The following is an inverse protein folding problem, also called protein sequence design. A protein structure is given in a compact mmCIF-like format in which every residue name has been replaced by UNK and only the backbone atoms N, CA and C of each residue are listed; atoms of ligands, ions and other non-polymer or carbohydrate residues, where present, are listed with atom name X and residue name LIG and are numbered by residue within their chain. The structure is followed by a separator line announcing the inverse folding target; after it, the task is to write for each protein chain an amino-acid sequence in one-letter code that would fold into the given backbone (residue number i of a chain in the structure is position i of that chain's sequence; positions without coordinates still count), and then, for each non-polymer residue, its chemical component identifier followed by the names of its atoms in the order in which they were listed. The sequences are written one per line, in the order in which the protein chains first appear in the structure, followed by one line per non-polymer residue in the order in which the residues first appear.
data_IF_121255231758
#
_entry.id   IF_121255231758
#
_cell.length_a   1.000
_cell.length_b   1.000
_cell.length_c   1.000
_cell.angle_alpha   90.00
_cell.angle_beta   90.00
_cell.angle_gamma   90.00
#
_symmetry.space_group_name_H-M   'P 1'
#
loop_
_entity.id
_entity.type
_entity.pdbx_description
1 polymer ?
#
# COMPACT_ATOMS: atom_id res chain seq x y z
N UNK A 1 10.65 20.27 -11.63
CA UNK A 1 9.91 20.91 -11.23
C UNK A 1 9.34 20.58 -9.85
N UNK A 2 9.73 19.15 -9.47
CA UNK A 2 9.68 18.41 -8.24
C UNK A 2 11.30 18.64 -7.41
N UNK A 3 12.26 18.71 -7.61
CA UNK A 3 13.24 19.16 -7.16
C UNK A 3 13.64 20.61 -6.25
N UNK A 4 13.59 21.09 -7.72
CA UNK A 4 13.55 22.76 -7.21
C UNK A 4 12.76 23.49 -5.97
N UNK A 5 11.80 22.67 -6.21
CA UNK A 5 11.03 22.62 -4.83
C UNK A 5 10.71 22.37 -3.42
N UNK A 6 11.85 21.14 -4.06
CA UNK A 6 12.13 20.41 -2.80
C UNK A 6 13.45 21.45 -1.73
N UNK A 7 14.21 21.59 -2.63
CA UNK A 7 14.98 22.52 -2.29
C UNK A 7 14.88 24.26 -1.90
N UNK A 8 13.74 24.53 -2.51
CA UNK A 8 12.90 26.30 -1.64
C UNK A 8 12.32 25.74 -0.35
N UNK A 9 11.95 24.46 0.09
CA UNK A 9 11.11 24.17 1.11
C UNK A 9 12.32 23.71 2.33
N UNK A 10 13.69 23.45 1.68
CA UNK A 10 14.36 22.82 2.43
C UNK A 10 15.56 24.21 2.81
N UNK A 11 14.94 25.66 2.36
CA UNK A 11 15.61 26.61 1.98
C UNK A 11 16.99 26.61 1.60
N UNK A 12 17.51 25.65 0.56
CA UNK A 12 18.46 25.35 -0.07
C UNK A 12 18.45 26.55 -1.55
N UNK A 13 19.64 26.89 -2.16
CA UNK A 13 19.63 27.73 -3.19
C UNK A 13 19.68 26.61 -4.08
N UNK A 14 18.74 26.42 -5.21
CA UNK A 14 19.20 25.47 -6.15
C UNK A 14 19.44 25.98 -7.50
N UNK A 15 20.57 25.61 -7.35
CA UNK A 15 21.47 25.48 -9.07
C UNK A 15 20.99 25.09 -10.27
N UNK A 16 21.18 25.60 -11.26
CA UNK A 16 20.85 25.27 -12.13
C UNK A 16 21.53 24.06 -13.55
N UNK A 17 22.91 23.90 -12.82
CA UNK A 17 23.96 22.95 -12.79
C UNK A 17 23.09 21.45 -11.88
N UNK A 18 21.84 21.60 -11.16
CA UNK A 18 22.08 20.41 -10.71
C UNK A 18 20.95 19.69 -11.15
N UNK A 19 20.27 19.76 -12.57
CA UNK A 19 19.36 19.52 -13.48
C UNK A 19 20.23 19.24 -14.57
N UNK A 20 19.94 17.85 -15.45
CA UNK A 20 21.20 17.30 -17.04
C UNK A 20 19.73 17.06 -17.23
N UNK A 21 19.21 17.85 -17.91
CA UNK A 21 18.01 17.24 -19.18
C UNK A 21 16.52 17.24 -18.04
N UNK A 22 15.99 16.47 -17.75
CA UNK A 22 14.41 16.22 -16.70
C UNK A 22 15.19 15.55 -15.64
N UNK A 23 16.37 15.19 -15.32
CA UNK A 23 16.51 14.37 -14.09
C UNK A 23 17.87 15.08 -13.28
N UNK A 24 17.44 14.96 -12.00
CA UNK A 24 18.74 15.90 -10.72
C UNK A 24 20.33 14.69 -11.02
N UNK A 25 21.07 15.55 -11.12
CA UNK A 25 21.95 14.65 -10.98
C UNK A 25 22.29 14.24 -9.67
N UNK A 26 23.97 13.62 -9.58
CA UNK A 26 24.40 13.67 -8.42
C UNK A 26 24.38 14.73 -7.41
N UNK A 27 25.09 16.10 -7.33
CA UNK A 27 24.94 17.07 -6.87
C UNK A 27 23.64 17.72 -6.26
N UNK A 28 23.01 17.62 -7.35
CA UNK A 28 21.62 18.34 -6.78
C UNK A 28 20.80 17.50 -5.70
N UNK A 29 21.30 15.98 -6.02
CA UNK A 29 20.72 15.18 -4.81
C UNK A 29 21.32 14.88 -3.23
N UNK A 30 22.96 14.92 -3.50
CA UNK A 30 23.55 15.41 -2.38
C UNK A 30 23.24 16.67 -1.38
N UNK A 31 22.69 17.72 -2.33
CA UNK A 31 22.75 18.99 -1.63
C UNK A 31 21.10 19.25 -0.99
N UNK A 32 20.24 18.31 -2.15
CA UNK A 32 18.82 18.37 -1.15
C UNK A 32 19.12 16.96 0.06
N UNK A 33 19.84 16.37 0.07
CA UNK A 33 20.12 15.20 1.31
C UNK A 33 20.77 15.98 2.32
N UNK A 34 22.35 16.84 2.00
CA UNK A 34 22.57 17.57 3.22
C UNK A 34 21.88 18.75 3.93
N UNK A 35 21.20 19.28 3.33
CA UNK A 35 20.25 20.12 3.91
C UNK A 35 18.55 19.25 4.34
N UNK A 36 18.26 18.42 3.71
CA UNK A 36 17.15 16.98 4.65
C UNK A 36 18.00 17.04 6.12
N UNK A 37 19.22 16.21 5.71
CA UNK A 37 20.09 15.93 7.18
C UNK A 37 20.40 16.77 8.22
N UNK A 38 20.23 18.46 7.71
CA UNK A 38 20.52 19.56 8.83
C UNK A 38 19.72 19.60 8.68
N UNK A 39 18.08 19.82 7.96
CA UNK A 39 17.08 20.32 9.00
C UNK A 39 16.16 18.66 9.91
N UNK A 40 16.97 17.88 9.82
CA UNK A 40 16.87 16.59 10.60
C UNK A 40 17.51 17.03 11.97
N UNK A 41 18.61 17.16 11.88
CA UNK A 41 19.58 17.49 13.22
C UNK A 41 18.45 18.91 13.82
N UNK A 42 18.04 19.66 12.82
CA UNK A 42 17.88 20.91 13.67
C UNK A 42 16.32 20.85 13.90
N UNK A 43 15.49 19.77 13.72
CA UNK A 43 14.30 19.37 14.38
C UNK A 43 13.25 20.68 13.28
N UNK A 44 13.96 20.89 12.29
CA UNK A 44 13.12 21.71 11.66
C UNK A 44 12.43 21.14 10.63
N UNK A 45 12.31 19.79 10.11
CA UNK A 45 11.96 18.74 9.02
C UNK A 45 10.10 19.33 9.03
N UNK A 46 9.13 19.75 10.70
CA UNK A 46 7.92 19.88 10.57
C UNK A 46 8.09 21.38 9.87
N UNK A 47 8.96 22.34 10.53
CA UNK A 47 8.15 23.75 9.36
C UNK A 47 8.39 23.65 8.03
N UNK A 48 9.48 22.91 7.88
CA UNK A 48 9.72 21.99 5.85
C UNK A 48 8.24 21.81 5.61
N UNK A 49 7.52 21.29 6.29
CA UNK A 49 6.31 20.29 6.06
C UNK A 49 5.22 21.59 6.15
N UNK A 50 5.05 21.94 6.99
CA UNK A 50 4.14 23.37 7.38
C UNK A 50 4.17 24.36 6.36
N UNK A 51 5.11 24.74 5.68
CA UNK A 51 5.63 25.40 4.67
C UNK A 51 4.50 25.18 3.44
N UNK A 52 4.22 23.92 3.36
CA UNK A 52 4.03 23.09 2.62
C UNK A 52 2.16 23.30 1.92
N UNK A 53 1.57 23.37 3.16
CA UNK A 53 0.22 23.71 3.31
C UNK A 53 -0.29 25.12 2.99
N UNK A 54 -0.50 25.52 2.14
CA UNK A 54 -1.55 26.64 2.29
C UNK A 54 -1.93 27.37 2.87
N UNK A 55 -1.61 28.62 3.27
CA UNK A 55 -2.78 29.34 4.52
C UNK A 55 -2.23 28.77 6.15
N UNK A 56 -1.51 27.75 6.22
CA UNK A 56 -1.37 26.95 7.59
C UNK A 56 0.06 27.82 8.25
N UNK A 57 0.01 28.88 8.09
CA UNK A 57 1.74 29.68 8.48
C UNK A 57 1.80 30.08 9.93
N UNK A 58 0.91 30.67 10.11
CA UNK A 58 0.75 30.69 12.00
C UNK A 58 1.66 29.78 12.65
N UNK A 59 1.86 30.28 13.82
CA UNK A 59 2.38 29.81 15.11
C UNK A 59 1.58 28.56 15.72
N UNK A 60 0.42 28.88 15.77
CA UNK A 60 -0.45 28.02 16.18
C UNK A 60 -0.70 26.81 15.34
N UNK A 61 0.31 26.55 14.16
CA UNK A 61 0.04 25.64 12.73
C UNK A 61 1.48 24.96 13.39
N UNK A 62 2.30 25.72 14.08
CA UNK A 62 3.92 25.13 13.81
C UNK A 62 3.96 23.68 14.15
N UNK A 63 3.41 23.15 14.96
CA UNK A 63 3.91 21.39 14.97
C UNK A 63 2.98 20.51 14.17
N UNK A 64 1.54 20.70 13.66
CA UNK A 64 0.86 20.64 12.27
C UNK A 64 1.75 19.54 11.16
N UNK A 65 1.08 18.27 11.38
CA UNK A 65 2.02 17.72 10.32
C UNK A 65 1.21 17.27 9.31
N UNK A 66 1.27 17.65 8.10
CA UNK A 66 0.35 17.55 7.18
C UNK A 66 0.58 16.13 6.39
N UNK A 67 -0.61 15.69 6.34
CA UNK A 67 -0.90 14.63 5.48
C UNK A 67 -0.12 14.60 4.16
N UNK A 68 0.32 13.70 3.93
CA UNK A 68 1.15 13.51 2.03
C UNK A 68 0.19 12.94 1.19
N UNK A 69 -1.00 12.05 1.85
CA UNK A 69 -1.98 11.44 0.71
C UNK A 69 -2.96 11.91 1.38
N UNK A 70 -3.98 12.01 0.22
CA UNK A 70 -5.40 12.04 0.02
C UNK A 70 -6.14 10.61 1.60
N UNK A 71 -5.73 9.76 1.30
CA UNK A 71 -5.83 8.75 2.02
C UNK A 71 -5.45 8.28 3.20
N UNK A 72 -4.45 9.38 3.39
CA UNK A 72 -3.84 9.72 4.59
C UNK A 72 -4.73 10.53 5.47
N UNK A 73 -5.42 11.21 4.62
CA UNK A 73 -5.65 12.78 5.46
C UNK A 73 -6.88 11.94 5.69
N UNK A 74 -8.06 11.55 4.94
CA UNK A 74 -9.66 10.70 5.66
C UNK A 74 -9.29 9.54 6.50
N UNK A 75 -7.81 9.07 6.76
CA UNK A 75 -8.07 7.87 7.68
C UNK A 75 -7.47 8.91 9.06
N UNK A 76 -7.05 10.07 9.00
CA UNK A 76 -7.07 10.90 10.14
C UNK A 76 -8.07 11.58 10.21
N UNK A 77 -8.80 12.18 9.76
CA UNK A 77 -10.29 12.43 9.90
C UNK A 77 -11.04 11.54 10.18
N UNK A 78 -11.11 9.90 10.49
CA UNK A 78 -11.81 9.08 10.75
C UNK A 78 -11.33 9.02 12.24
N UNK A 79 -10.06 8.42 12.20
CA UNK A 79 -9.38 8.50 13.68
C UNK A 79 -9.93 9.70 14.57
N UNK A 80 -9.56 10.48 14.66
CA UNK A 80 -10.20 11.76 15.19
C UNK A 80 -11.42 11.87 15.73
N UNK A 81 -12.55 11.12 15.21
CA UNK A 81 -13.55 11.21 15.56
C UNK A 81 -14.54 9.51 16.33
N UNK A 82 -12.95 8.56 16.02
CA UNK A 82 -13.78 6.81 16.07
C UNK A 82 -14.72 6.65 14.48
N UNK A 83 -14.66 7.46 13.91
CA UNK A 83 -15.72 6.91 12.73
C UNK A 83 -15.01 5.75 11.72
N UNK A 84 -16.49 5.40 11.23
CA UNK A 84 -15.75 4.25 10.11
C UNK A 84 -14.54 4.45 9.33
N UNK A 85 -13.94 4.01 9.20
CA UNK A 85 -12.69 4.43 8.43
C UNK A 85 -12.98 4.35 6.79
N UNK A 86 -12.53 5.56 6.15
CA UNK A 86 -12.57 5.92 4.78
C UNK A 86 -11.89 5.49 3.96
N UNK A 87 -12.19 5.04 2.68
CA UNK A 87 -11.85 4.78 1.30
C UNK A 87 -11.66 5.91 0.55
N UNK A 88 -10.83 5.73 -0.76
CA UNK A 88 -10.91 6.59 -1.70
C UNK A 88 -11.90 6.15 -2.85
N UNK A 89 -12.68 6.82 -3.28
CA UNK A 89 -13.73 6.45 -4.45
C UNK A 89 -13.12 6.78 -5.90
N UNK A 90 -13.65 6.50 -7.26
CA UNK A 90 -13.03 6.73 -8.45
C UNK A 90 -12.27 7.84 -8.84
N UNK A 91 -10.96 7.76 -9.17
CA UNK A 91 -10.12 9.33 -9.38
C UNK A 91 -9.32 9.31 -7.93
N UNK A 92 -9.15 8.60 -7.27
CA UNK A 92 -8.74 8.90 -6.05
C UNK A 92 -9.30 10.35 -4.68
N UNK A 93 -10.78 10.39 -5.41
CA UNK A 93 -11.95 11.18 -4.81
C UNK A 93 -12.01 10.89 -3.48
N UNK A 94 -11.76 12.01 -2.14
CA UNK A 94 -12.81 11.81 -0.92
C UNK A 94 -14.18 11.19 -1.43
N UNK A 95 -14.85 10.62 -0.60
CA UNK A 95 -16.15 10.35 -0.44
C UNK A 95 -16.89 11.67 0.58
N UNK A 96 -18.27 12.15 0.56
CA UNK A 96 -18.99 13.08 1.44
C UNK A 96 -19.15 12.68 3.10
N UNK A 97 -18.98 11.51 2.75
CA UNK A 97 -19.24 10.83 3.98
C UNK A 97 -17.90 11.33 5.52
N UNK A 98 -16.93 10.98 4.70
CA UNK A 98 -15.67 11.50 5.71
C UNK A 98 -15.54 13.31 6.47
N UNK A 99 -16.36 13.53 5.55
CA UNK A 99 -16.28 15.29 6.54
C UNK A 99 -17.81 15.14 7.18
N UNK A 100 -18.48 14.37 6.56
CA UNK A 100 -19.94 14.27 7.36
C UNK A 100 -19.89 13.66 8.81
N UNK A 101 -19.01 12.84 8.93
CA UNK A 101 -18.71 12.30 10.38
C UNK A 101 -17.98 13.13 11.11
N UNK A 102 -16.89 13.66 10.75
CA UNK A 102 -16.83 14.92 11.36
C UNK A 102 -17.60 15.77 11.88
N UNK A 103 -18.33 16.04 10.83
CA UNK A 103 -19.72 17.03 11.46
C UNK A 103 -20.37 16.66 12.70
N UNK A 104 -21.02 15.59 12.25
CA UNK A 104 -22.05 14.79 13.04
C UNK A 104 -21.53 14.59 14.23
N UNK A 105 -20.07 13.81 14.36
CA UNK A 105 -19.30 13.35 15.96
C UNK A 105 -18.96 15.04 16.65
N UNK A 106 -18.12 16.02 15.82
CA UNK A 106 -17.99 17.32 16.48
C UNK A 106 -18.72 18.17 16.90
N UNK A 107 -19.59 18.68 15.95
CA UNK A 107 -20.81 19.62 15.92
C UNK A 107 -21.96 19.18 15.60
N UNK A 108 -22.76 18.06 16.27
CA UNK A 108 -23.76 17.65 15.85
C UNK A 108 -24.83 18.69 15.98
N UNK A 109 -24.81 19.51 16.45
CA UNK A 109 -26.22 20.73 16.21
C UNK A 109 -25.70 21.99 15.63
N UNK A 110 -24.80 21.94 15.38
CA UNK A 110 -24.00 23.75 14.80
C UNK A 110 -24.37 23.82 13.23
N UNK A 111 -25.23 25.27 13.48
CA UNK A 111 -26.22 25.65 12.76
C UNK A 111 -25.81 25.73 11.40
N UNK A 112 -24.16 26.07 11.44
CA UNK A 112 -23.47 26.68 10.87
C UNK A 112 -23.16 25.61 10.00
N UNK A 113 -23.37 24.64 10.39
CA UNK A 113 -22.56 23.12 9.14
C UNK A 113 -23.57 23.45 7.71
N UNK A 114 -23.03 23.64 6.67
CA UNK A 114 -23.91 23.42 5.63
C UNK A 114 -23.70 22.22 4.87
N UNK A 115 -24.22 21.36 4.83
CA UNK A 115 -24.21 19.93 4.49
C UNK A 115 -24.68 19.77 3.00
N UNK A 116 -24.94 20.53 2.30
CA UNK A 116 -25.50 20.48 1.40
C UNK A 116 -25.06 19.88 0.39
N UNK A 117 -23.52 20.25 0.02
CA UNK A 117 -22.50 19.75 -1.04
C UNK A 117 -21.24 19.47 -0.36
N UNK A 118 -20.35 18.85 -1.05
CA UNK A 118 -19.03 18.94 -0.08
C UNK A 118 -18.02 20.17 -0.11
N UNK A 119 -17.95 20.55 -1.36
CA UNK A 119 -17.73 22.42 -0.75
C UNK A 119 -18.28 23.43 0.03
N UNK A 120 -18.92 23.09 0.43
CA UNK A 120 -19.55 23.86 1.57
C UNK A 120 -19.34 22.97 2.66
N UNK A 121 -19.69 21.71 2.58
CA UNK A 121 -19.56 21.07 4.33
C UNK A 121 -17.94 21.44 4.38
N UNK A 122 -16.99 21.49 3.55
CA UNK A 122 -15.68 21.54 3.52
C UNK A 122 -15.26 23.31 4.11
N UNK A 123 -16.00 24.24 3.61
CA UNK A 123 -15.70 25.21 3.93
C UNK A 123 -16.61 25.74 4.81
N UNK A 124 -17.40 25.50 5.65
CA UNK A 124 -18.21 25.64 6.65
C UNK A 124 -17.62 24.61 8.02
N UNK A 125 -16.93 24.07 7.84
CA UNK A 125 -16.21 22.89 8.77
C UNK A 125 -15.03 23.52 8.84
N UNK A 126 -14.63 24.39 7.61
CA UNK A 126 -12.99 24.47 8.31
C UNK A 126 -13.53 25.83 8.67
N UNK A 127 -14.55 26.74 8.64
CA UNK A 127 -14.79 27.96 9.39
C UNK A 127 -14.82 28.06 11.15
N UNK A 128 -16.03 26.74 11.32
CA UNK A 128 -16.12 26.46 12.27
C UNK A 128 -14.94 26.00 13.26
N UNK A 129 -13.80 25.44 12.54
CA UNK A 129 -12.54 24.54 13.42
C UNK A 129 -11.42 25.85 13.14
N UNK A 130 -11.96 27.22 12.85
CA UNK A 130 -11.25 28.31 12.66
C UNK A 130 -9.87 27.60 12.06
N UNK A 131 -9.80 27.55 10.56
CA UNK A 131 -9.05 26.64 9.79
C UNK A 131 -9.52 27.61 8.37
N UNK A 132 -7.78 27.98 8.26
CA UNK A 132 -8.14 28.89 6.78
C UNK A 132 -8.44 28.22 5.42
N UNK A 133 -9.60 28.67 4.84
CA UNK A 133 -10.43 28.15 3.43
C UNK A 133 -10.07 29.05 2.37
N UNK A 134 -9.95 28.32 1.39
CA UNK A 134 -9.41 29.17 -0.09
C UNK A 134 -10.36 28.56 -0.92
N UNK A 135 -10.34 28.90 -2.15
CA UNK A 135 -10.64 28.46 -3.55
C UNK A 135 -9.97 27.51 -3.91
N UNK A 136 -8.70 27.64 -3.95
CA UNK A 136 -7.70 26.79 -4.29
C UNK A 136 -7.51 25.43 -3.80
N UNK A 137 -8.49 25.18 -2.59
CA UNK A 137 -8.40 23.83 -2.02
C UNK A 137 -9.57 22.96 -2.40
N UNK A 138 -10.00 23.65 -3.31
CA UNK A 138 -11.18 22.76 -4.19
C UNK A 138 -11.04 22.63 -5.61
N UNK A 139 -11.47 21.72 -6.28
CA UNK A 139 -11.23 20.91 -7.55
C UNK A 139 -12.58 21.32 -8.15
N UNK A 140 -12.67 20.81 -9.67
CA UNK A 140 -14.28 21.30 -10.17
C UNK A 140 -14.83 19.23 -9.73
N UNK A 141 -15.83 19.35 -10.25
CA UNK A 141 -16.85 17.98 -9.40
C UNK A 141 -16.79 17.79 -7.73
N UNK A 142 -17.34 18.61 -7.27
CA UNK A 142 -17.54 18.67 -6.18
C UNK A 142 -16.21 18.10 -5.40
N UNK A 143 -14.89 17.92 -5.40
CA UNK A 143 -13.34 17.52 -5.02
C UNK A 143 -12.93 18.33 -3.96
N UNK A 144 -12.55 18.00 -2.91
CA UNK A 144 -11.36 18.35 -1.65
C UNK A 144 -10.12 18.10 -2.33
N UNK A 145 -9.05 19.28 -2.76
CA UNK A 145 -7.57 18.82 -2.69
C UNK A 145 -7.03 18.19 -1.74
N UNK A 146 -5.83 17.86 -1.57
CA UNK A 146 -4.91 17.27 -0.54
C UNK A 146 -4.71 18.36 0.26
N UNK A 147 -4.95 19.63 0.22
CA UNK A 147 -4.26 21.37 0.67
C UNK A 147 -5.54 21.54 1.32
N UNK A 148 -6.67 21.04 1.00
CA UNK A 148 -8.29 21.40 1.79
C UNK A 148 -8.52 20.78 2.64
N UNK A 149 -8.03 19.13 2.70
CA UNK A 149 -8.39 18.05 3.55
C UNK A 149 -7.04 18.36 4.69
N UNK A 150 -5.83 18.90 4.60
CA UNK A 150 -4.75 19.33 5.37
C UNK A 150 -5.52 20.42 6.49
N UNK A 151 -6.29 21.36 5.78
CA UNK A 151 -6.23 22.86 6.50
C UNK A 151 -7.42 22.09 7.11
N UNK A 152 -8.51 21.27 6.87
CA UNK A 152 -9.49 20.76 8.17
C UNK A 152 -9.05 19.82 8.75
N UNK A 153 -7.63 18.90 9.06
CA UNK A 153 -7.29 18.28 9.71
C UNK A 153 -6.76 18.85 10.85
N UNK A 154 -6.14 19.86 10.25
CA UNK A 154 -5.28 21.07 11.41
C UNK A 154 -6.18 21.21 12.13
N UNK A 155 -7.53 22.37 11.51
CA UNK A 155 -8.40 22.66 12.33
C UNK A 155 -9.08 21.88 13.33
N UNK A 156 -9.45 20.04 12.99
CA UNK A 156 -10.00 19.28 13.83
C UNK A 156 -8.72 18.89 14.78
N UNK A 157 -7.73 19.00 14.32
CA UNK A 157 -6.46 18.41 15.83
C UNK A 157 -6.37 19.67 16.42
N UNK A 158 -6.02 20.61 16.13
CA UNK A 158 -6.20 22.01 17.10
C UNK A 158 -7.94 22.21 17.81
N UNK A 159 -8.18 21.63 17.56
CA UNK A 159 -9.97 21.82 18.12
C UNK A 159 -10.05 21.10 19.57
N UNK A 160 -9.36 19.48 19.12
CA UNK A 160 -9.48 18.45 20.00
C UNK A 160 -8.23 18.26 20.94
N UNK A 161 -7.06 19.51 20.99
CA UNK A 161 -5.72 19.60 21.86
C UNK A 161 -4.87 18.63 21.24
N UNK A 162 -4.96 18.20 19.87
CA UNK A 162 -4.22 16.65 19.25
C UNK A 162 -3.65 17.25 18.23
N UNK A 163 -2.78 18.60 18.28
CA UNK A 163 -2.44 19.14 16.48
C UNK A 163 -0.86 18.83 16.77
N UNK A 164 -0.58 18.16 15.83
CA UNK A 164 0.44 17.44 15.14
C UNK A 164 0.90 15.79 15.37
N UNK A 165 -0.38 15.30 15.40
CA UNK A 165 -0.60 13.78 15.70
C UNK A 165 -0.18 13.49 13.82
N UNK A 166 1.02 12.43 14.16
CA UNK A 166 1.18 11.70 12.96
C UNK A 166 0.06 10.77 12.57
N UNK A 167 0.28 9.69 11.26
CA UNK A 167 -0.62 8.57 10.97
C UNK A 167 -0.53 7.64 12.32
N UNK A 168 0.55 7.50 12.34
CA UNK A 168 0.89 6.50 13.75
C UNK A 168 0.33 6.65 14.99
N UNK A 169 0.29 7.55 15.29
CA UNK A 169 -0.62 8.09 16.21
C UNK A 169 -1.85 8.04 16.30
N UNK A 170 -2.55 7.90 15.18
CA UNK A 170 -4.07 7.57 15.21
C UNK A 170 -4.42 6.64 14.37
N UNK A 171 -3.77 5.51 14.43
CA UNK A 171 -3.45 4.07 13.93
C UNK A 171 -2.98 3.37 15.15
N UNK A 172 -3.84 3.25 16.58
CA UNK A 172 -3.47 2.68 17.60
C UNK A 172 -3.63 1.36 17.74
N UNK A 173 -3.71 0.34 16.90
CA UNK A 173 -4.20 -0.71 16.79
C UNK A 173 -3.69 -1.53 15.10
N UNK A 174 -3.35 -2.75 15.40
CA UNK A 174 -2.79 -3.40 14.07
C UNK A 174 -4.12 -3.33 13.28
N UNK A 175 -4.96 -3.74 13.78
CA UNK A 175 -6.43 -3.85 13.03
C UNK A 175 -6.82 -2.94 12.07
N UNK A 176 -6.78 -2.08 12.71
CA UNK A 176 -6.73 -0.03 12.67
C UNK A 176 -5.93 -0.18 11.24
N UNK A 177 -4.69 -0.28 11.66
CA UNK A 177 -3.56 -0.31 10.42
C UNK A 177 -3.85 -1.22 9.19
N UNK A 178 -4.22 -2.66 9.41
CA UNK A 178 -4.38 -3.49 8.62
C UNK A 178 -5.98 -2.64 7.49
N UNK A 179 -6.91 -2.73 8.39
CA UNK A 179 -7.65 -1.66 7.45
C UNK A 179 -7.46 -0.72 6.60
N UNK A 180 -6.81 0.46 7.30
CA UNK A 180 -6.09 1.72 6.45
C UNK A 180 -4.81 1.37 5.02
N UNK A 181 -4.48 0.17 5.27
CA UNK A 181 -3.43 -0.16 4.02
C UNK A 181 -4.44 -1.10 3.05
N UNK A 182 -4.95 -1.82 3.57
CA UNK A 182 -6.13 -2.53 2.10
C UNK A 182 -6.99 -1.49 1.91
N UNK A 183 -7.81 -0.15 2.55
CA UNK A 183 -7.86 0.69 2.20
C UNK A 183 -7.60 1.30 1.03
N UNK A 184 -5.74 1.99 0.90
CA UNK A 184 -5.36 2.77 0.43
C UNK A 184 -4.78 1.35 -0.84
N UNK A 185 -4.59 0.43 -0.83
CA UNK A 185 -4.61 -0.76 -1.68
C UNK A 185 -5.79 -0.64 -2.98
N UNK A 186 -7.46 -0.69 -2.33
CA UNK A 186 -8.08 -0.77 -3.18
C UNK A 186 -8.49 0.33 -3.94
N UNK A 187 -8.32 1.86 -3.30
CA UNK A 187 -7.98 3.09 -3.99
C UNK A 187 -7.42 3.26 -5.01
N UNK A 188 -6.11 2.30 -5.34
CA UNK A 188 -4.52 2.74 -5.88
C UNK A 188 -4.59 1.69 -6.85
N UNK A 189 -4.88 0.22 -6.23
CA UNK A 189 -3.89 -0.58 -7.40
C UNK A 189 -4.75 -0.59 -8.53
N UNK A 190 -4.42 -1.07 -10.13
CA UNK A 190 -4.80 -0.99 -11.01
C UNK A 190 -5.99 -2.24 -11.38
N UNK A 191 -7.32 -1.96 -11.83
CA UNK A 191 -7.89 -3.32 -11.48
C UNK A 191 -8.56 -4.31 -12.90
N UNK A 192 -6.98 -3.92 -13.02
CA UNK A 192 -6.41 -5.10 -14.35
C UNK A 192 -5.19 -5.04 -14.56
N UNK A 193 -4.39 -6.07 -14.64
CA UNK A 193 -3.20 -6.38 -14.79
C UNK A 193 -2.98 -7.35 -15.82
N UNK A 194 -2.43 -6.62 -16.46
CA UNK A 194 -1.74 -7.03 -18.05
C UNK A 194 -0.21 -8.10 -18.08
N UNK A 195 -0.38 -8.77 -18.20
CA UNK A 195 0.74 -9.95 -18.00
C UNK A 195 2.20 -9.15 -18.91
N UNK A 196 2.12 -8.78 -20.13
CA UNK A 196 2.59 -8.42 -20.99
C UNK A 196 3.73 -7.35 -20.39
N UNK A 197 2.61 -5.79 -19.66
CA UNK A 197 2.90 -5.00 -19.03
C UNK A 197 3.19 -4.99 -18.07
N UNK A 198 3.19 -5.89 -17.00
CA UNK A 198 3.46 -6.15 -15.72
C UNK A 198 5.00 -6.83 -15.91
N UNK A 199 5.02 -7.46 -16.69
CA UNK A 199 6.62 -8.09 -16.66
C UNK A 199 7.65 -7.24 -17.27
N UNK A 200 7.44 -6.15 -18.01
CA UNK A 200 7.98 -4.71 -18.68
C UNK A 200 8.38 -4.47 -17.67
N UNK A 201 7.28 -3.63 -17.02
CA UNK A 201 7.52 -2.79 -16.03
C UNK A 201 8.21 -3.11 -15.04
N UNK A 202 8.10 -4.80 -14.51
CA UNK A 202 9.43 -5.51 -13.37
C UNK A 202 10.63 -5.34 -13.85
N UNK A 203 11.25 -5.63 -15.38
CA UNK A 203 12.20 -5.18 -15.79
C UNK A 203 12.95 -3.96 -15.73
N UNK A 204 12.00 -3.14 -16.56
CA UNK A 204 11.92 -1.76 -16.44
C UNK A 204 12.80 -1.55 -15.39
N UNK A 205 12.30 -2.09 -13.72
CA UNK A 205 12.19 -1.49 -12.51
C UNK A 205 13.51 -1.65 -12.17
N UNK A 206 14.39 -3.33 -12.80
CA UNK A 206 15.45 -3.74 -12.27
C UNK A 206 14.69 -4.48 -11.50
N UNK A 207 13.73 -4.28 -11.44
CA UNK A 207 12.57 -5.92 -9.79
C UNK A 207 12.64 -7.01 -10.38
N UNK A 208 12.68 -8.26 -9.61
CA UNK A 208 12.35 -9.78 -9.50
C UNK A 208 11.16 -10.03 -9.99
N UNK A 209 11.24 -11.56 -10.46
CA UNK A 209 10.13 -11.85 -11.38
C UNK A 209 9.63 -11.68 -12.62
N UNK A 210 10.06 -11.00 -13.38
CA UNK A 210 10.32 -10.87 -15.12
C UNK A 210 10.41 -11.51 -15.60
N UNK A 211 11.15 -12.99 -15.18
CA UNK A 211 11.37 -14.32 -15.91
C UNK A 211 10.18 -15.59 -14.80
N UNK A 212 9.86 -15.39 -14.12
CA UNK A 212 8.90 -15.72 -13.29
C UNK A 212 7.62 -16.24 -14.10
N UNK A 213 6.82 -17.30 -13.50
CA UNK A 213 5.52 -17.75 -13.65
C UNK A 213 4.95 -17.01 -13.34
N UNK A 214 5.21 -16.46 -11.75
CA UNK A 214 4.63 -16.08 -10.82
C UNK A 214 4.03 -14.09 -10.86
N UNK A 215 4.89 -14.19 -12.16
CA UNK A 215 4.46 -12.60 -12.02
C UNK A 215 3.69 -11.69 -11.33
N UNK A 216 2.56 -12.20 -11.52
CA UNK A 216 1.49 -11.50 -11.03
C UNK A 216 1.71 -10.87 -9.22
N UNK A 217 2.11 -12.25 -8.46
CA UNK A 217 2.65 -12.25 -7.34
C UNK A 217 4.17 -10.83 -6.97
N UNK A 218 5.28 -10.67 -7.82
CA UNK A 218 6.19 -10.02 -8.04
C UNK A 218 5.51 -8.65 -7.74
N UNK A 219 4.66 -8.32 -9.42
CA UNK A 219 4.29 -7.16 -9.88
C UNK A 219 3.29 -6.13 -8.59
N UNK A 220 2.07 -6.94 -8.03
CA UNK A 220 1.07 -6.90 -7.24
C UNK A 220 2.05 -6.50 -5.44
N UNK A 221 3.28 -7.42 -5.38
CA UNK A 221 4.08 -6.95 -4.54
C UNK A 221 4.51 -5.66 -4.68
N UNK A 222 5.23 -5.13 -5.33
CA UNK A 222 6.22 -4.20 -5.44
C UNK A 222 5.08 -3.03 -5.82
N UNK A 223 4.11 -2.48 -6.58
CA UNK A 223 2.88 -2.18 -6.72
C UNK A 223 2.35 -1.55 -5.33
N UNK A 224 1.83 -2.59 -4.64
CA UNK A 224 1.33 -2.69 -3.38
C UNK A 224 2.53 -1.61 -2.28
N UNK A 225 3.52 -1.93 -1.98
CA UNK A 225 4.50 -1.27 -1.43
C UNK A 225 4.71 0.02 -1.55
N UNK A 226 4.88 0.38 -3.28
CA UNK A 226 4.91 1.83 -3.58
C UNK A 226 3.40 2.59 -3.42
N UNK A 227 2.32 1.68 -3.57
CA UNK A 227 1.17 2.38 -3.02
C UNK A 227 1.59 2.59 -1.71
N UNK A 228 1.95 1.95 -0.60
CA UNK A 228 1.77 2.14 0.68
C UNK A 228 2.77 2.95 1.42
N UNK A 229 4.00 3.26 0.40
CA UNK A 229 5.02 4.34 1.20
C UNK A 229 5.09 5.69 0.51
N UNK A 230 3.72 5.62 -0.63
CA UNK A 230 3.48 7.33 -1.30
C UNK A 230 2.12 7.08 -0.31
N UNK A 231 1.47 6.05 0.51
CA UNK A 231 0.52 6.71 0.94
C UNK A 231 0.57 7.39 2.45
N UNK A 232 1.06 6.35 3.11
CA UNK A 232 1.40 6.90 4.85
C UNK A 232 3.24 6.97 4.84
N UNK A 233 3.41 7.81 6.12
CA UNK A 233 4.41 8.05 6.53
C UNK A 233 4.88 6.91 7.62
N UNK A 234 5.89 5.88 7.23
CA UNK A 234 6.21 5.28 8.22
C UNK A 234 6.68 5.82 9.51
N UNK A 235 7.13 4.93 10.28
CA UNK A 235 7.32 5.27 11.92
C UNK A 235 8.61 5.10 11.87
N UNK A 236 9.36 5.88 12.59
CA UNK A 236 10.88 6.22 12.59
C UNK A 236 11.54 6.04 14.72
N UNK A 237 12.26 4.92 14.87
CA UNK A 237 12.15 3.77 13.95
C UNK A 237 10.91 2.89 13.88
N UNK A 238 11.27 2.22 12.64
CA UNK A 238 10.12 1.37 12.48
C UNK A 238 9.74 -0.21 13.20
N UNK A 239 8.91 -0.85 12.88
CA UNK A 239 9.09 -2.36 13.75
C UNK A 239 10.07 -3.12 12.29
N UNK A 240 10.70 -3.98 13.32
CA UNK A 240 11.86 -4.46 12.66
C UNK A 240 11.05 -5.61 11.61
N UNK A 241 12.00 -5.37 10.50
CA UNK A 241 11.21 -6.48 9.10
C UNK A 241 12.31 -7.80 8.79
N UNK A 242 13.08 -7.41 9.46
CA UNK A 242 14.07 -8.87 8.83
C UNK A 242 14.43 -10.41 9.82
N UNK A 243 13.98 -11.05 9.86
CA UNK A 243 14.16 -12.45 10.01
C UNK A 243 14.93 -14.06 9.66
N UNK A 244 16.04 -13.69 10.11
CA UNK A 244 17.15 -14.44 9.29
C UNK A 244 17.00 -13.85 8.05
N UNK A 245 16.44 -14.76 6.70
CA UNK A 245 17.18 -13.97 5.26
C UNK A 245 15.47 -13.55 4.92
N UNK A 246 14.61 -13.57 5.40
CA UNK A 246 12.88 -13.31 4.77
C UNK A 246 13.05 -12.01 5.58
N UNK A 247 12.87 -10.88 4.80
CA UNK A 247 12.05 -9.55 4.96
C UNK A 247 10.80 -9.36 4.68
N UNK A 248 10.22 -8.70 5.31
CA UNK A 248 8.45 -8.42 5.57
C UNK A 248 8.23 -7.62 4.45
N UNK A 249 7.28 -6.66 4.11
CA UNK A 249 7.03 -6.16 2.77
C UNK A 249 7.19 -4.71 3.36
N UNK A 250 6.03 -4.50 4.37
CA UNK A 250 6.18 -3.28 4.63
C UNK A 250 5.87 -2.82 6.19
N UNK A 251 6.17 -2.10 6.91
CA UNK A 251 5.90 -1.94 8.23
C UNK A 251 5.64 -0.31 8.38
N UNK A 252 4.52 0.04 9.42
CA UNK A 252 4.27 1.36 9.40
C UNK A 252 4.16 1.76 11.04
N UNK A 253 3.31 1.02 11.79
CA UNK A 253 3.48 0.87 13.06
C UNK A 253 3.75 -0.91 13.31
N UNK A 254 3.21 -1.81 12.59
CA UNK A 254 3.69 -2.97 13.16
C UNK A 254 4.07 -3.54 11.48
N UNK A 255 4.56 -4.62 11.24
CA UNK A 255 4.76 -5.28 10.33
C UNK A 255 3.51 -6.01 9.54
N UNK A 256 3.72 -5.92 8.08
CA UNK A 256 2.50 -6.32 7.14
C UNK A 256 3.44 -6.85 5.89
N UNK A 257 3.17 -8.42 5.78
CA UNK A 257 3.71 -9.12 4.91
C UNK A 257 2.42 -8.79 3.36
N UNK A 258 3.03 -8.72 2.24
CA UNK A 258 2.04 -8.26 1.10
C UNK A 258 1.73 -9.89 0.19
N UNK A 259 0.43 -10.05 0.32
CA UNK A 259 0.25 -11.28 -0.71
C UNK A 259 -0.33 -11.36 -2.06
N UNK A 260 -0.06 -11.82 -3.27
CA UNK A 260 -1.28 -11.91 -4.03
C UNK A 260 -2.24 -13.74 -4.58
N UNK A 261 -2.97 -13.65 -4.25
CA UNK A 261 -3.61 -14.38 -4.29
C UNK A 261 -4.76 -14.91 -5.53
N UNK A 262 -4.82 -15.95 -6.27
CA UNK A 262 -5.93 -16.04 -7.18
C UNK A 262 -6.87 -16.91 -6.43
N UNK A 263 -7.96 -16.39 -6.58
CA UNK A 263 -9.09 -17.25 -6.49
C UNK A 263 -9.74 -18.09 -6.81
N UNK A 264 -9.83 -16.97 -8.08
CA UNK A 264 -10.69 -17.68 -9.16
C UNK A 264 -9.18 -17.63 -10.43
N UNK A 265 -9.58 -18.73 -11.23
CA UNK A 265 -9.00 -18.95 -12.30
C UNK A 265 -10.27 -19.12 -13.94
N UNK A 266 -9.60 -18.55 -15.30
CA UNK A 266 -10.93 -18.03 -16.39
C UNK A 266 -10.08 -18.75 -17.42
N UNK A 267 -9.94 -19.99 -17.61
CA UNK A 267 -9.54 -20.67 -18.86
C UNK A 267 -10.27 -20.63 -20.21
N UNK A 268 -10.74 -19.86 -21.55
CA UNK A 268 -11.03 -19.49 -22.28
C UNK A 268 -13.01 -18.93 -21.74
N UNK A 269 -13.96 -20.22 -22.42
CA UNK A 269 -14.96 -19.45 -21.82
C UNK A 269 -15.41 -19.91 -20.13
N UNK A 270 -14.40 -20.75 -19.79
CA UNK A 270 -14.72 -21.95 -18.78
C UNK A 270 -14.03 -20.70 -16.66
N UNK A 271 -14.83 -20.12 -16.15
CA UNK A 271 -14.25 -19.82 -15.30
C UNK A 271 -14.72 -20.45 -14.00
N UNK A 272 -13.77 -20.81 -12.90
CA UNK A 272 -13.50 -21.85 -11.85
C UNK A 272 -12.38 -20.93 -10.51
N UNK A 273 -13.32 -21.98 -9.47
CA UNK A 273 -12.20 -21.70 -8.34
C UNK A 273 -11.15 -22.37 -8.17
N UNK A 274 -9.89 -21.48 -7.75
CA UNK A 274 -9.38 -21.75 -7.29
C UNK A 274 -8.65 -22.09 -5.76
N UNK A 275 -7.48 -22.70 -5.78
CA UNK A 275 -7.60 -23.52 -4.70
C UNK A 275 -7.17 -21.85 -3.49
N UNK A 276 -8.12 -22.26 -2.00
CA UNK A 276 -8.18 -21.05 -1.07
C UNK A 276 -7.02 -21.37 -0.29
N UNK A 277 -5.88 -22.23 -0.36
CA UNK A 277 -4.67 -22.35 -0.21
C UNK A 277 -3.70 -21.97 -0.86
N UNK A 278 -3.00 -20.75 0.22
CA UNK A 278 -1.85 -19.80 -0.57
C UNK A 278 -0.56 -20.07 0.19
N UNK A 279 0.37 -20.32 -0.08
CA UNK A 279 1.83 -19.91 0.11
C UNK A 279 2.33 -18.83 1.29
N UNK A 280 3.15 -18.85 2.23
CA UNK A 280 2.97 -17.44 2.86
C UNK A 280 4.75 -17.47 3.37
N UNK A 281 5.70 -17.24 4.18
CA UNK A 281 7.06 -16.77 3.96
C UNK A 281 7.14 -17.87 5.14
N UNK A 282 8.87 -17.77 5.23
CA UNK A 282 9.28 -19.15 6.18
C UNK A 282 8.51 -19.41 7.34
N UNK A 283 8.64 -20.59 7.52
CA UNK A 283 8.10 -20.57 9.13
C UNK A 283 8.61 -20.12 10.20
N UNK A 284 10.10 -20.40 10.43
CA UNK A 284 10.58 -19.57 11.22
C UNK A 284 10.53 -18.01 11.49
N UNK A 285 11.11 -17.43 10.41
CA UNK A 285 10.84 -15.90 10.15
C UNK A 285 9.06 -15.58 10.79
N UNK A 286 7.94 -16.09 10.27
CA UNK A 286 6.77 -16.18 10.45
C UNK A 286 6.73 -16.30 11.91
N UNK A 287 7.31 -17.29 12.93
CA UNK A 287 6.95 -17.18 14.21
C UNK A 287 7.96 -16.67 15.31
N UNK A 288 9.04 -16.16 14.82
CA UNK A 288 9.94 -15.04 15.09
C UNK A 288 9.32 -13.78 15.40
N UNK A 289 8.69 -13.09 14.02
CA UNK A 289 8.05 -12.00 14.03
C UNK A 289 6.50 -11.80 14.73
N UNK A 290 6.07 -13.19 14.59
CA UNK A 290 4.98 -12.89 15.47
C UNK A 290 5.27 -13.02 17.37
N UNK A 291 5.96 -14.01 17.82
CA UNK A 291 6.53 -14.34 19.15
C UNK A 291 7.03 -12.31 19.05
N UNK A 292 7.55 -11.64 17.93
CA UNK A 292 8.41 -10.51 19.12
C UNK A 292 7.17 -9.22 19.15
N UNK A 293 6.67 -9.39 17.79
CA UNK A 293 5.79 -7.46 17.60
C UNK A 293 4.60 -8.36 16.89
N UNK A 294 4.04 -9.61 16.38
CA UNK A 294 2.66 -9.54 15.76
C UNK A 294 3.12 -10.01 14.16
N UNK A 295 2.51 -10.12 13.55
CA UNK A 295 2.36 -9.90 11.88
C UNK A 295 1.07 -10.18 11.39
N UNK A 296 0.88 -9.34 10.26
CA UNK A 296 0.09 -9.04 9.49
C UNK A 296 0.39 -9.55 8.10
N UNK A 297 -1.03 -9.65 7.40
CA UNK A 297 -0.86 -10.23 5.79
C UNK A 297 -1.89 -9.38 4.94
N UNK A 298 -1.13 -8.35 4.01
CA UNK A 298 -2.29 -7.71 3.09
C UNK A 298 -2.37 -8.83 1.84
N UNK A 299 -3.69 -9.46 1.83
CA UNK A 299 -3.94 -10.47 0.52
C UNK A 299 -4.38 -9.60 -0.64
N UNK A 300 -3.87 -9.58 -1.51
CA UNK A 300 -4.57 -9.48 -2.89
C UNK A 300 -5.33 -10.66 -3.45
N UNK A 301 -6.54 -10.46 -3.28
CA UNK A 301 -7.23 -11.83 -4.33
C UNK A 301 -7.71 -11.24 -5.37
N UNK A 302 -7.77 -12.49 -6.39
CA UNK A 302 -8.08 -12.30 -7.60
C UNK A 302 -8.22 -12.98 -8.81
N UNK A 303 -9.11 -12.95 -10.02
CA UNK A 303 -9.63 -13.66 -11.18
C UNK A 303 -8.28 -13.54 -11.77
N UNK A 304 -7.54 -14.78 -12.17
CA UNK A 304 -6.47 -15.16 -13.20
C UNK A 304 -7.03 -15.47 -14.45
N UNK A 305 -6.81 -14.64 -15.58
CA UNK A 305 -7.05 -15.18 -16.46
C UNK A 305 -5.80 -15.97 -17.22
N UNK A 306 -6.03 -17.31 -17.89
CA UNK A 306 -4.83 -17.97 -18.29
C UNK A 306 -4.72 -18.40 -19.38
N UNK A 307 -3.59 -17.82 -20.48
CA UNK A 307 -2.91 -18.13 -21.33
C UNK A 307 -3.28 -19.07 -21.90
N UNK A 308 -4.66 -19.32 -22.72
CA UNK A 308 -5.36 -20.61 -23.64
C UNK A 308 -4.69 -20.49 -24.96
N UNK A 309 -5.09 -19.78 -25.87
CA UNK A 309 -3.75 -19.62 -26.98
C UNK A 309 -2.84 -20.45 -26.70
N UNK A 310 -1.85 -19.90 -26.02
CA UNK A 310 -0.47 -19.64 -25.71
C UNK A 310 0.35 -18.61 -26.46
N UNK A 311 -0.11 -17.49 -26.71
CA UNK A 311 0.46 -16.54 -27.33
C UNK A 311 1.20 -15.52 -25.76
N UNK A 312 0.71 -15.62 -24.93
CA UNK A 312 1.64 -14.99 -23.64
C UNK A 312 3.01 -15.84 -23.42
N UNK A 313 2.74 -17.10 -23.31
CA UNK A 313 3.84 -18.49 -23.14
C UNK A 313 4.91 -18.13 -24.54
N UNK A 314 4.31 -17.78 -26.04
CA UNK A 314 5.60 -17.70 -26.87
C UNK A 314 6.01 -16.57 -26.52
N UNK A 315 5.86 -15.46 -26.86
CA UNK A 315 5.91 -13.85 -26.17
C UNK A 315 6.66 -14.25 -25.14
N UNK A 316 6.65 -14.79 -23.70
CA UNK A 316 7.46 -14.69 -22.71
C UNK A 316 8.55 -15.44 -22.33
N UNK A 317 8.68 -16.80 -23.52
CA UNK A 317 9.97 -16.96 -23.51
C UNK A 317 10.75 -16.62 -24.76
N UNK A 318 10.19 -16.03 -25.11
CA UNK A 318 10.98 -14.61 -26.47
C UNK A 318 11.43 -13.65 -26.01
N UNK A 319 10.64 -13.34 -24.85
CA UNK A 319 11.60 -12.00 -24.10
C UNK A 319 12.45 -12.64 -22.92
N UNK A 320 12.38 -14.01 -22.30
CA UNK A 320 13.58 -14.46 -21.34
C UNK A 320 14.85 -14.41 -22.46
N UNK A 321 14.72 -15.40 -23.70
CA UNK A 321 15.68 -15.75 -24.40
C UNK A 321 16.42 -14.13 -24.89
N UNK A 322 15.86 -13.02 -24.78
CA UNK A 322 16.32 -11.68 -25.66
C UNK A 322 17.43 -11.02 -24.48
N UNK A 323 16.59 -11.11 -22.99
CA UNK A 323 17.02 -10.77 -21.67
C UNK A 323 18.27 -11.80 -21.62
N UNK A 324 18.21 -12.71 -21.56
CA UNK A 324 19.33 -13.70 -21.08
C UNK A 324 20.25 -14.23 -21.26
N UNK A 325 19.87 -14.67 -23.06
CA UNK A 325 20.78 -15.07 -24.00
C UNK A 325 20.45 -16.67 -24.07
N UNK A 326 19.58 -16.66 -23.22
CA UNK A 326 19.24 -18.68 -22.89
C UNK A 326 17.95 -18.96 -23.06
N UNK A 327 17.45 -19.78 -23.92
CA UNK A 327 16.32 -20.39 -24.27
C UNK A 327 15.47 -21.10 -22.71
N UNK A 328 14.50 -20.75 -22.36
CA UNK A 328 13.82 -21.78 -21.61
C UNK A 328 13.85 -23.00 -21.91
N UNK A 329 14.19 -23.31 -19.83
CA UNK A 329 14.91 -25.26 -20.26
C UNK A 329 13.30 -25.87 -20.36
N UNK A 330 13.33 -26.72 -21.04
CA UNK A 330 12.04 -27.80 -21.31
C UNK A 330 11.27 -28.38 -19.96
N UNK A 331 10.03 -28.77 -20.24
CA UNK A 331 9.64 -29.21 -19.07
C UNK A 331 10.07 -30.77 -18.93
N UNK A 332 10.52 -31.53 -17.85
CA UNK A 332 10.10 -32.96 -17.44
C UNK A 332 9.00 -33.48 -18.37
N UNK A 333 7.68 -32.86 -17.94
CA UNK A 333 6.29 -33.61 -18.09
C UNK A 333 6.29 -33.65 -20.07
N UNK A 334 7.00 -32.46 -20.61
CA UNK A 334 7.05 -32.23 -21.89
C UNK A 334 5.42 -31.16 -22.45
N UNK A 335 4.79 -30.90 -21.19
CA UNK A 335 3.95 -30.27 -20.86
C UNK A 335 4.19 -28.97 -19.92
N UNK A 336 4.28 -27.69 -20.61
CA UNK A 336 4.26 -26.58 -19.57
C UNK A 336 3.26 -26.46 -18.96
N UNK A 337 3.01 -25.69 -18.03
CA UNK A 337 1.70 -25.18 -17.36
C UNK A 337 1.36 -24.14 -17.73
N UNK A 338 0.17 -24.06 -18.46
CA UNK A 338 -0.34 -23.02 -18.51
C UNK A 338 -0.43 -21.34 -18.30
N UNK A 339 0.58 -20.84 -18.76
CA UNK A 339 0.28 -19.19 -17.69
C UNK A 339 -0.68 -18.52 -17.58
N UNK A 340 -0.39 -16.85 -16.63
CA UNK A 340 -1.31 -16.60 -16.53
C UNK A 340 -0.96 -15.06 -17.39
N UNK A 341 -1.92 -14.84 -18.03
CA UNK A 341 -2.15 -13.77 -19.19
C UNK A 341 -2.18 -12.25 -18.91
N UNK A 342 -3.17 -12.22 -17.72
CA UNK A 342 -3.65 -11.25 -17.27
C UNK A 342 -3.93 -11.40 -15.42
N UNK A 343 -4.35 -10.76 -14.75
CA UNK A 343 -4.95 -10.92 -13.09
C UNK A 343 -5.68 -9.73 -13.21
N UNK A 344 -6.79 -9.64 -12.57
CA UNK A 344 -8.11 -9.23 -12.04
C UNK A 344 -8.47 -8.79 -10.45
N UNK A 345 -8.10 -8.22 -9.84
CA UNK A 345 -8.17 -7.89 -8.32
C UNK A 345 -9.35 -8.16 -8.13
N UNK A 346 -10.20 -8.73 -7.14
CA UNK A 346 -11.79 -8.78 -6.62
C UNK A 346 -11.56 -8.23 -5.11
N UNK A 347 -10.77 -8.43 -4.13
CA UNK A 347 -10.77 -7.86 -3.15
C UNK A 347 -9.52 -7.92 -2.25
N UNK A 348 -9.51 -6.80 -1.09
CA UNK A 348 -8.26 -7.12 -0.52
C UNK A 348 -8.52 -7.41 1.00
N UNK A 349 -7.72 -8.20 1.70
CA UNK A 349 -8.65 -8.49 2.94
C UNK A 349 -6.76 -8.62 3.79
N UNK A 350 -6.93 -7.88 4.94
CA UNK A 350 -6.30 -8.03 5.84
C UNK A 350 -6.27 -8.46 6.95
N UNK A 351 -5.02 -9.36 7.06
CA UNK A 351 -5.25 -10.82 8.33
C UNK A 351 -4.11 -10.36 9.41
N UNK A 352 -4.89 -10.42 10.37
CA UNK A 352 -3.95 -10.37 11.71
C UNK A 352 -2.98 -11.09 12.59
N UNK A 353 -1.91 -11.33 12.98
CA UNK A 353 -1.68 -12.80 14.22
C UNK A 353 -0.77 -12.18 15.18
N UNK A 354 -1.52 -11.67 16.69
CA UNK A 354 -0.76 -10.40 17.49
C UNK A 354 0.43 -11.65 18.13
N UNK A 355 0.16 -12.96 18.38
CA UNK A 355 1.01 -13.30 19.58
C UNK A 355 1.11 -14.99 19.25
N UNK A 356 1.93 -15.74 19.82
CA UNK A 356 2.12 -17.10 20.24
C UNK A 356 0.94 -18.20 20.42
N UNK A 357 0.26 -17.57 20.81
CA UNK A 357 -1.46 -17.88 21.37
C UNK A 357 -2.42 -17.79 20.22
N UNK A 358 -1.87 -16.54 19.23
CA UNK A 358 -3.11 -16.80 18.76
C UNK A 358 -2.56 -17.49 17.32
N UNK A 359 -1.58 -17.53 16.87
CA UNK A 359 -0.24 -18.32 15.89
C UNK A 359 -1.15 -19.54 16.09
N UNK A 360 -0.75 -20.40 17.47
CA UNK A 360 -1.24 -22.13 17.67
C UNK A 360 -2.38 -22.08 17.96
N UNK A 361 -3.73 -21.05 17.84
CA UNK A 361 -4.84 -21.35 17.49
C UNK A 361 -5.07 -20.85 16.21
N UNK A 362 -4.84 -20.45 15.14
CA UNK A 362 -4.65 -20.23 13.62
C UNK A 362 -4.66 -21.55 13.26
N UNK A 363 -3.45 -22.16 13.97
CA UNK A 363 -2.90 -23.71 13.31
C UNK A 363 -4.26 -24.57 13.47
N UNK A 364 -3.83 -24.57 14.82
CA UNK A 364 -5.32 -25.99 15.39
C UNK A 364 -6.67 -25.92 14.43
N UNK A 365 -7.18 -24.62 14.45
CA UNK A 365 -8.26 -24.63 12.94
C UNK A 365 -7.49 -24.49 12.21
N UNK A 366 -7.01 -24.69 11.19
CA UNK A 366 -6.30 -25.01 9.81
C UNK A 366 -6.04 -23.74 9.57
N UNK A 367 -6.14 -22.72 9.58
CA UNK A 367 -6.20 -20.98 8.81
C UNK A 367 -4.66 -20.66 8.89
N UNK A 368 -4.14 -21.17 9.16
CA UNK A 368 -2.45 -21.45 8.74
C UNK A 368 -2.05 -23.33 9.12
N UNK A 369 -0.99 -23.49 7.89
CA UNK A 369 -0.43 -24.28 8.32
C UNK A 369 1.25 -24.73 7.96
N UNK A 370 2.05 -25.08 8.60
CA UNK A 370 3.93 -25.50 8.28
C UNK A 370 2.95 -26.73 7.33
N UNK A 371 4.20 -25.94 6.05
CA UNK A 371 4.37 -27.17 4.85
C UNK A 371 5.63 -27.46 4.51
N UNK A 372 6.07 -28.71 4.52
CA UNK A 372 7.39 -28.77 4.42
C UNK A 372 7.14 -28.51 2.72
N UNK A 373 8.89 -28.28 2.84
CA UNK A 373 8.96 -27.75 1.19
C UNK A 373 10.43 -28.99 0.66
N UNK A 374 10.49 -29.40 -0.56
CA UNK A 374 11.10 -30.21 -1.41
C UNK A 374 12.51 -29.53 -1.26
N UNK A 375 13.73 -30.34 -1.55
CA UNK A 375 14.59 -30.07 -1.67
C UNK A 375 15.14 -28.92 -2.95
N UNK A 376 16.42 -28.19 -2.63
CA UNK A 376 16.90 -26.96 -4.00
C UNK A 376 16.97 -27.88 -4.98
N UNK A 377 17.50 -27.25 -6.22
CA UNK A 377 18.01 -27.74 -7.24
C UNK A 377 19.32 -28.76 -6.72
N UNK A 378 19.94 -29.63 -7.15
CA UNK A 378 21.38 -30.07 -6.64
C UNK A 378 21.94 -28.97 -7.52
N UNK A 379 23.08 -28.64 -6.75
CA UNK A 379 24.47 -27.75 -7.47
C UNK A 379 25.33 -28.27 -8.25
N UNK A 380 24.66 -30.11 -8.51
CA UNK A 380 25.61 -30.69 -9.08
C UNK A 380 24.79 -31.65 -9.62
N UNK A 381 25.18 -31.92 -10.97
CA UNK A 381 24.04 -32.64 -12.05
C UNK A 381 24.19 -34.07 -11.40
N UNK A 382 23.43 -34.73 -11.28
CA UNK A 382 23.00 -36.56 -10.70
C UNK A 382 23.19 -36.25 -8.94
N UNK A 383 23.54 -34.62 -8.41
CA UNK A 383 23.49 -35.01 -7.24
C UNK A 383 21.90 -34.46 -6.54
N UNK A 384 22.12 -34.52 -5.09
CA UNK A 384 20.71 -34.13 -3.81
C UNK A 384 21.24 -32.63 -3.92
N UNK A 385 20.31 -32.19 -3.90
CA UNK A 385 20.05 -30.23 -3.06
C UNK A 385 19.73 -30.42 -1.88
N UNK A 386 20.01 -29.46 -0.73
CA UNK A 386 19.89 -29.10 0.35
C UNK A 386 18.54 -29.11 0.75
N UNK A 387 18.14 -29.45 1.73
CA UNK A 387 16.59 -29.65 2.25
C UNK A 387 16.15 -27.68 2.26
N UNK A 388 15.14 -27.47 1.79
CA UNK A 388 14.56 -26.44 1.89
C UNK A 388 13.57 -26.13 3.30
N UNK A 389 14.13 -24.96 4.24
CA UNK A 389 13.38 -24.87 5.13
C UNK A 389 11.88 -24.83 5.04
N UNK A 390 10.98 -25.30 6.08
CA UNK A 390 9.09 -25.07 5.83
C UNK A 390 9.18 -23.76 5.75
N UNK A 391 7.32 -23.59 5.23
CA UNK A 391 6.56 -22.18 4.66
C UNK A 391 5.86 -22.47 5.26
N UNK A 392 5.11 -21.47 6.14
CA UNK A 392 3.28 -21.41 6.50
C UNK A 392 2.76 -21.43 4.76
N UNK A 393 1.50 -22.06 4.89
CA UNK A 393 0.33 -21.87 4.15
C UNK A 393 -1.02 -21.16 4.69
N UNK A 394 -1.74 -20.33 4.51
CA UNK A 394 -3.18 -20.11 4.85
C UNK A 394 -4.31 -20.40 4.14
N UNK A 395 -5.06 -21.02 4.46
CA UNK A 395 -7.13 -21.39 3.56
C UNK A 395 -6.83 -20.14 4.25
N UNK A 396 -7.52 -19.45 3.14
CA UNK A 396 -8.39 -17.81 2.96
C UNK A 396 -9.82 -17.99 3.16
N UNK A 397 -10.14 -19.07 2.88
CA UNK A 397 -11.76 -19.25 3.52
C UNK A 397 -11.81 -19.54 5.03
N UNK A 398 -10.64 -20.19 5.94
CA UNK A 398 -11.13 -19.86 7.12
C UNK A 398 -10.30 -18.96 7.96
N UNK A 399 -9.27 -18.33 7.22
CA UNK A 399 -8.83 -17.42 7.97
C UNK A 399 -9.62 -16.30 7.94
N UNK A 400 -10.58 -16.20 6.71
CA UNK A 400 -11.27 -14.73 6.44
C UNK A 400 -12.73 -14.83 8.20
N UNK A 401 -13.01 -15.97 8.86
CA UNK A 401 -13.78 -15.97 9.66
C UNK A 401 -13.12 -15.95 11.05
N UNK A 402 -11.80 -16.25 10.88
CA UNK A 402 -10.62 -16.12 12.48
C UNK A 402 -9.94 -14.79 12.31
N UNK A 403 -8.53 -14.77 11.88
CA UNK A 403 -7.55 -13.76 11.65
C UNK A 403 -7.85 -12.60 10.66
N UNK A 404 -8.69 -12.79 10.16
CA UNK A 404 -8.95 -11.63 9.44
C UNK A 404 -9.53 -10.01 10.34
N UNK A 405 -8.79 -8.85 9.83
CA UNK A 405 -9.20 -7.86 10.68
C UNK A 405 -9.58 -6.58 9.62
N UNK A 406 -10.03 -6.58 8.15
CA UNK A 406 -10.64 -5.95 7.27
C UNK A 406 -10.64 -6.84 5.99
N UNK A 407 -12.07 -6.19 4.79
CA UNK A 407 -11.91 -6.62 3.53
C UNK A 407 -12.21 -5.72 2.98
N UNK A 408 -12.05 -5.05 1.84
CA UNK A 408 -12.55 -4.83 0.97
C UNK A 408 -12.84 -5.31 -0.84
N UNK A 409 -13.81 -5.31 -1.49
CA UNK A 409 -13.74 -5.39 -2.52
C UNK A 409 -14.07 -4.24 -3.75
N UNK A 410 -13.31 -4.86 -4.56
CA UNK A 410 -13.63 -3.84 -5.81
C UNK A 410 -14.86 -3.50 -6.31
N UNK A 411 -15.37 -2.35 -6.95
CA UNK A 411 -16.39 -2.42 -7.39
C UNK A 411 -16.31 -3.69 -8.68
N UNK A 412 -17.67 -4.28 -8.68
CA UNK A 412 -17.67 -5.51 -10.02
C UNK A 412 -17.66 -4.04 -11.51
N UNK A 413 -16.98 -4.27 -12.47
CA UNK A 413 -16.90 -3.28 -13.62
C UNK A 413 -18.54 -3.72 -14.10
N UNK A 414 -19.09 -2.84 -14.66
CA UNK A 414 -19.88 -2.46 -15.43
C UNK A 414 -19.63 -2.95 -16.99
N UNK A 415 -19.37 -4.32 -16.82
CA UNK A 415 -19.44 -4.97 -18.07
C UNK A 415 -19.58 -3.71 -19.20
N UNK A 416 -18.95 -3.37 -20.17
CA UNK A 416 -18.86 -2.46 -21.04
C UNK A 416 -19.51 -3.03 -22.03
N UNK A 417 -20.76 -2.55 -22.37
CA UNK A 417 -22.03 -2.84 -22.89
C UNK A 417 -21.52 -2.45 -24.54
#
# INVERSE_FOLDING_TARGET
MTAERAAQRLDVVWESNYVVKTSVNLDGLNALLDAASCAYAAGSLTRVAARSALGLSGAEWATFNPARSKIEAVTRLAALTGAPREWLGPGSKEHKSALLNLATNLFPNDERIDTSSKHRLGSTLAEVLNAPWSRDFTATGQTIKLTGLNAIIAGAERHLGRLGEVITDALTTPEAEGDALAAALLASLPVHWDAKQAVRWLAENDLRGSNDLEWQGFYGEERARAILNASFTPKVPGPRRSYGSTVFDYGLSWVWDIKVHTSIQTIGPVTRGASDVMLLNDERAVRDCVDEQGLGFLVVSGEAVMDDTGDFKAWHDAWKLKLSGKASAPSNSGTSRVRKSAFNPLHVDAYWVPDHHALGAAILSGQLTPRPQGRQAPRVKGGVGAPRPPKFEMNTAKASHGIRVASYMWPKGKSAT
#
